data_IF_069474416071
#
_entry.id   IF_069474416071
#
_cell.length_a   1.000
_cell.length_b   1.000
_cell.length_c   1.000
_cell.angle_alpha   90.00
_cell.angle_beta   90.00
_cell.angle_gamma   90.00
#
_symmetry.space_group_name_H-M   'P 1'
#
loop_
_entity.id
_entity.type
_entity.pdbx_description
1 polymer ?
#
# COMPACT_ATOMS: atom_id res chain seq x y z
N UNK A 1 7.61 -26.55 -49.93
CA UNK A 1 6.95 -25.04 -49.14
C UNK A 1 6.03 -25.02 -48.21
N UNK A 2 6.46 -25.09 -47.12
CA UNK A 2 5.57 -24.70 -45.90
C UNK A 2 5.15 -23.54 -45.54
N UNK A 3 3.89 -22.83 -45.71
CA UNK A 3 3.49 -21.09 -45.22
C UNK A 3 3.34 -21.13 -43.53
N UNK A 4 4.45 -20.59 -43.16
CA UNK A 4 4.23 -20.28 -41.71
C UNK A 4 2.98 -19.24 -41.04
N UNK A 5 1.75 -18.93 -40.97
CA UNK A 5 0.91 -18.37 -40.61
C UNK A 5 1.17 -17.71 -39.54
N UNK A 6 1.56 -16.30 -39.41
CA UNK A 6 1.76 -15.37 -37.99
C UNK A 6 0.63 -14.73 -37.70
N UNK A 7 0.22 -15.44 -36.05
CA UNK A 7 -1.17 -14.98 -35.49
C UNK A 7 -0.55 -13.36 -35.27
N UNK A 8 -0.91 -12.40 -35.50
CA UNK A 8 -0.98 -10.90 -34.62
C UNK A 8 -2.14 -11.01 -33.36
N UNK A 9 -1.87 -11.05 -32.61
CA UNK A 9 -2.94 -10.84 -31.33
C UNK A 9 -2.52 -9.02 -30.87
N UNK A 10 -4.32 -8.66 -30.92
CA UNK A 10 -3.98 -7.17 -30.77
C UNK A 10 -3.55 -7.28 -29.09
N UNK A 11 -2.67 -6.03 -28.80
CA UNK A 11 -2.22 -5.35 -27.50
C UNK A 11 -3.88 -4.38 -27.01
N UNK A 12 -4.59 -5.37 -26.39
CA UNK A 12 -5.57 -4.47 -25.63
C UNK A 12 -4.87 -3.29 -24.78
N UNK A 13 -4.74 -1.87 -24.85
CA UNK A 13 -4.43 -1.01 -24.12
C UNK A 13 -4.97 -1.11 -22.66
N UNK A 14 -4.45 -1.49 -22.04
CA UNK A 14 -4.46 -1.37 -20.61
C UNK A 14 -4.66 -0.13 -19.85
N UNK A 15 -6.45 0.26 -19.68
CA UNK A 15 -7.01 1.63 -18.95
C UNK A 15 -6.60 1.61 -17.79
N UNK A 16 -5.96 2.38 -16.79
CA UNK A 16 -5.81 2.39 -15.46
C UNK A 16 -7.17 2.54 -15.03
N UNK A 17 -7.41 1.52 -14.44
CA UNK A 17 -8.11 1.89 -13.05
C UNK A 17 -7.80 2.34 -12.01
N UNK A 18 -8.15 3.60 -11.81
CA UNK A 18 -7.96 4.26 -10.45
C UNK A 18 -8.36 3.05 -9.61
N UNK A 19 -7.51 3.03 -8.39
CA UNK A 19 -8.14 2.51 -7.07
C UNK A 19 -9.31 3.45 -7.03
N UNK A 20 -10.13 2.99 -5.79
CA UNK A 20 -10.74 3.29 -4.96
C UNK A 20 -10.08 4.20 -3.43
N UNK A 21 -10.07 5.14 -3.54
CA UNK A 21 -9.68 5.66 -1.79
C UNK A 21 -9.33 4.10 -0.86
N UNK A 22 -7.91 4.32 -0.14
CA UNK A 22 -7.37 3.79 0.72
C UNK A 22 -7.71 4.03 1.87
N UNK A 23 -8.48 5.40 2.07
CA UNK A 23 -9.11 5.99 3.79
C UNK A 23 -10.73 5.35 4.01
N UNK A 24 -10.64 4.61 5.27
CA UNK A 24 -11.90 4.25 5.87
C UNK A 24 -12.87 5.19 5.83
N UNK A 25 -13.75 5.22 5.99
CA UNK A 25 -15.30 5.90 5.44
C UNK A 25 -15.87 6.27 6.80
N UNK A 26 -15.20 5.68 8.08
CA UNK A 26 -15.77 5.81 9.54
C UNK A 26 -14.85 7.48 10.23
N UNK A 27 -14.01 7.63 9.90
CA UNK A 27 -13.14 8.60 10.22
C UNK A 27 -11.86 9.20 9.30
N UNK A 28 -12.78 9.83 8.52
CA UNK A 28 -11.33 10.68 7.32
C UNK A 28 -10.85 11.72 7.23
N UNK A 29 -10.76 12.02 8.70
CA UNK A 29 -10.36 13.60 8.95
C UNK A 29 -9.21 14.06 9.21
N UNK A 30 -8.35 14.90 8.99
CA UNK A 30 -7.15 15.78 9.01
C UNK A 30 -7.80 17.00 9.85
N UNK A 31 -7.18 17.35 10.62
CA UNK A 31 -7.60 19.02 10.97
C UNK A 31 -6.31 19.52 11.30
N UNK A 32 -6.39 21.27 10.73
CA UNK A 32 -5.01 22.47 11.07
C UNK A 32 -6.53 23.55 11.42
N UNK A 33 -5.80 24.35 12.36
CA UNK A 33 -6.41 25.60 12.59
C UNK A 33 -7.19 26.57 11.88
N UNK A 34 -6.23 26.76 10.72
CA UNK A 34 -6.60 28.16 9.85
C UNK A 34 -6.66 27.07 8.57
N UNK A 35 -7.53 25.91 8.49
CA UNK A 35 -7.58 25.14 7.15
C UNK A 35 -8.50 24.14 7.34
N UNK A 36 -9.22 24.43 8.61
CA UNK A 36 -10.68 23.66 9.16
C UNK A 36 -10.20 21.95 8.84
N UNK A 37 -11.43 21.49 8.85
CA UNK A 37 -11.63 20.17 8.52
C UNK A 37 -10.98 19.54 7.42
N UNK A 38 -9.84 18.64 6.65
CA UNK A 38 -9.75 18.52 5.92
C UNK A 38 -10.41 16.87 5.55
N UNK A 39 -11.16 16.05 4.53
CA UNK A 39 -11.74 14.94 4.40
C UNK A 39 -10.28 14.52 3.34
N UNK A 40 -9.78 13.38 3.72
CA UNK A 40 -8.58 12.21 2.89
C UNK A 40 -9.66 11.67 1.95
N UNK A 41 -10.74 10.66 2.23
CA UNK A 41 -11.59 10.66 1.49
C UNK A 41 -11.99 11.12 0.22
N UNK A 42 -12.76 12.25 0.78
CA UNK A 42 -12.94 13.36 -1.11
C UNK A 42 -14.77 12.86 -1.21
N UNK A 43 -14.19 12.48 -2.21
CA UNK A 43 -15.62 12.28 -2.77
C UNK A 43 -15.80 10.35 -3.27
N UNK A 44 -14.70 9.64 -2.60
CA UNK A 44 -14.21 8.26 -2.93
C UNK A 44 -13.69 7.60 -4.11
N UNK A 45 -13.42 8.30 -5.05
CA UNK A 45 -13.10 8.70 -6.50
C UNK A 45 -11.40 8.63 -6.84
N UNK A 46 -11.74 10.02 -6.31
CA UNK A 46 -10.87 10.49 -6.00
C UNK A 46 -9.93 10.70 -4.74
N UNK A 47 -10.30 10.46 -4.03
CA UNK A 47 -9.92 10.07 -2.54
C UNK A 47 -8.44 9.92 -2.12
N UNK A 48 -7.45 10.37 -1.31
CA UNK A 48 -6.19 9.64 -0.67
C UNK A 48 -6.08 7.93 -1.05
N UNK A 49 -5.01 7.75 -1.64
CA UNK A 49 -4.83 6.30 -1.81
C UNK A 49 -3.36 6.17 -1.23
N UNK A 50 -2.93 5.54 0.17
CA UNK A 50 -1.70 5.48 0.37
C UNK A 50 -1.37 3.83 -0.61
N UNK A 51 -0.02 3.65 -1.22
CA UNK A 51 -0.11 3.09 -1.80
C UNK A 51 1.85 2.71 -1.11
N UNK A 52 2.75 1.47 -1.50
CA UNK A 52 3.58 1.10 -1.37
C UNK A 52 4.84 2.66 -1.70
N UNK A 53 5.20 3.23 -1.21
CA UNK A 53 6.30 4.13 -1.74
C UNK A 53 6.24 5.50 -2.08
N UNK A 54 4.31 5.22 -2.28
CA UNK A 54 4.03 7.07 -2.58
C UNK A 54 2.54 7.34 -2.08
N UNK A 55 1.91 8.75 -1.77
CA UNK A 55 0.58 9.13 -1.75
C UNK A 55 0.40 9.12 -3.24
N UNK A 56 -1.33 9.41 -3.17
CA UNK A 56 -1.92 9.71 -4.99
C UNK A 56 -3.53 9.97 -4.61
N UNK A 57 -3.80 10.90 -5.41
CA UNK A 57 -5.10 11.27 -4.96
C UNK A 57 -5.01 12.81 -4.52
N UNK A 58 -6.42 12.93 -3.96
CA UNK A 58 -6.98 14.12 -3.46
C UNK A 58 -7.56 14.00 -2.13
N UNK A 59 -7.28 15.06 -1.02
CA UNK A 59 -7.80 15.72 0.03
C UNK A 59 -8.71 16.94 -0.04
N UNK A 60 -10.04 17.11 0.55
CA UNK A 60 -10.35 18.18 0.24
C UNK A 60 -10.95 19.02 1.68
N UNK A 61 -10.58 19.95 1.71
CA UNK A 61 -11.30 20.88 2.62
C UNK A 61 -12.08 22.06 2.24
N UNK A 62 -13.46 21.75 2.64
CA UNK A 62 -14.12 22.95 2.01
C UNK A 62 -13.89 24.97 2.46
N UNK A 63 -12.65 24.89 2.81
CA UNK A 63 -12.18 26.51 3.02
C UNK A 63 -11.08 26.71 2.20
N UNK A 64 -10.38 25.50 1.48
CA UNK A 64 -9.43 25.56 0.47
C UNK A 64 -9.61 24.79 -0.81
N UNK A 65 -10.52 23.93 -0.99
CA UNK A 65 -11.07 23.08 -2.04
C UNK A 65 -9.77 22.21 -2.14
N UNK A 66 -9.37 21.26 -3.21
CA UNK A 66 -8.85 19.80 -3.51
C UNK A 66 -7.26 20.47 -3.55
N UNK A 67 -6.36 19.29 -2.80
CA UNK A 67 -5.58 19.21 -2.38
C UNK A 67 -4.71 17.88 -3.06
N UNK A 68 -3.81 18.23 -4.08
CA UNK A 68 -3.27 16.73 -4.42
C UNK A 68 -2.31 15.94 -3.75
N UNK A 69 -1.90 14.63 -3.44
CA UNK A 69 -0.95 13.97 -2.82
C UNK A 69 -0.18 13.35 -3.64
N UNK A 70 -0.23 13.74 -4.73
CA UNK A 70 0.67 13.34 -6.16
C UNK A 70 -0.13 12.61 -6.96
N UNK A 71 0.68 11.85 -8.09
CA UNK A 71 -0.25 11.31 -9.22
C UNK A 71 -0.16 10.27 -9.32
N UNK A 72 0.64 9.69 -7.97
CA UNK A 72 0.60 7.78 -8.13
C UNK A 72 1.78 7.50 -9.11
N UNK A 73 2.50 7.93 -9.89
CA UNK A 73 3.51 7.88 -10.66
C UNK A 73 4.36 8.67 -10.74
N UNK A 74 5.21 8.50 -9.89
CA UNK A 74 6.63 9.17 -9.61
C UNK A 74 7.49 8.86 -11.00
N UNK A 75 8.74 9.70 -11.34
CA UNK A 75 9.12 9.86 -12.52
C UNK A 75 10.51 8.50 -12.12
N UNK A 76 10.85 8.45 -11.02
CA UNK A 76 11.57 7.20 -11.39
C UNK A 76 11.16 5.97 -11.04
N UNK A 77 9.94 5.75 -10.68
CA UNK A 77 9.06 4.80 -10.60
C UNK A 77 8.88 4.00 -8.86
N UNK A 78 9.49 4.85 -8.19
CA UNK A 78 9.70 4.77 -6.88
C UNK A 78 9.13 5.54 -5.89
N UNK A 79 9.65 6.98 -5.85
CA UNK A 79 9.48 8.12 -5.14
C UNK A 79 9.40 9.29 -5.44
N UNK A 80 8.61 10.35 -5.43
CA UNK A 80 8.73 11.89 -5.80
C UNK A 80 9.46 12.12 -5.77
N UNK A 81 10.29 12.62 -6.59
CA UNK A 81 11.99 13.36 -6.39
C UNK A 81 11.50 14.84 -5.59
N UNK A 82 10.26 15.10 -5.69
CA UNK A 82 10.45 16.59 -5.01
C UNK A 82 10.99 17.70 -5.83
N UNK A 83 11.19 17.67 -7.07
CA UNK A 83 12.13 18.65 -7.62
C UNK A 83 11.70 19.34 -8.85
N UNK A 84 10.62 19.23 -9.50
CA UNK A 84 10.04 19.87 -10.24
C UNK A 84 8.41 19.86 -9.92
N UNK A 85 7.85 20.89 -10.65
CA UNK A 85 6.32 20.98 -10.85
C UNK A 85 5.69 19.40 -11.59
N UNK A 86 6.18 18.37 -12.57
CA UNK A 86 5.64 17.44 -12.49
C UNK A 86 5.91 15.99 -12.07
N UNK A 87 7.01 16.40 -10.83
CA UNK A 87 7.44 15.40 -10.11
C UNK A 87 7.43 15.47 -8.48
N UNK A 88 6.18 15.62 -8.03
CA UNK A 88 5.76 16.31 -6.71
C UNK A 88 4.57 15.04 -5.60
N UNK A 89 4.95 15.26 -4.72
CA UNK A 89 4.08 14.28 -3.90
C UNK A 89 4.37 13.61 -2.64
N UNK A 90 3.52 13.27 -1.82
CA UNK A 90 3.83 12.54 -0.70
C UNK A 90 4.41 10.92 -0.88
N UNK A 91 5.73 10.76 -0.30
CA UNK A 91 6.15 9.62 -0.03
C UNK A 91 6.49 8.80 1.13
N UNK A 92 5.66 7.59 1.09
CA UNK A 92 5.80 6.73 2.58
C UNK A 92 6.98 5.90 2.22
N UNK A 93 7.79 5.75 3.37
CA UNK A 93 9.14 4.84 3.25
C UNK A 93 8.64 3.74 4.15
N UNK A 94 9.91 2.80 4.27
CA UNK A 94 9.34 1.40 4.32
C UNK A 94 8.88 1.01 5.57
N UNK A 95 9.22 2.50 6.75
CA UNK A 95 9.17 2.34 8.36
C UNK A 95 7.30 3.32 8.58
N UNK A 96 6.79 3.86 7.50
CA UNK A 96 5.37 4.50 7.58
C UNK A 96 5.45 5.91 7.79
N UNK A 97 6.91 6.10 7.67
CA UNK A 97 7.49 7.78 7.89
C UNK A 97 6.91 8.40 6.13
N UNK A 98 6.16 9.59 6.54
CA UNK A 98 5.86 10.73 5.42
C UNK A 98 6.90 11.74 5.25
N UNK A 99 6.84 12.02 3.74
CA UNK A 99 8.24 13.12 3.48
C UNK A 99 7.48 13.74 1.99
N UNK A 100 7.97 14.52 1.94
CA UNK A 100 7.62 15.32 0.50
C UNK A 100 6.22 16.59 0.74
N UNK A 101 5.92 16.86 -0.48
CA UNK A 101 5.20 18.01 -0.36
C UNK A 101 3.60 17.38 -1.13
N UNK A 102 2.22 18.31 -0.82
CA UNK A 102 1.62 18.03 -1.37
C UNK A 102 1.11 19.15 -1.58
N UNK A 103 -0.11 19.46 -2.82
CA UNK A 103 -0.22 21.22 -3.19
C UNK A 103 -1.72 21.10 -3.79
N UNK A 104 -2.46 21.96 -2.85
CA UNK A 104 -3.89 22.82 -3.10
C UNK A 104 -3.43 24.17 -3.74
N UNK A 105 -4.07 24.50 -4.98
CA UNK A 105 -4.31 25.52 -5.70
C UNK A 105 -4.57 26.75 -5.06
N UNK A 106 -5.30 26.98 -3.81
CA UNK A 106 -5.88 27.90 -2.94
C UNK A 106 -4.51 28.45 -2.05
N UNK A 107 -4.14 27.23 -1.22
CA UNK A 107 -3.19 27.66 -0.33
C UNK A 107 -1.41 27.14 -0.52
N UNK A 108 -1.39 26.76 -1.54
CA UNK A 108 -0.01 25.98 -2.17
C UNK A 108 0.84 24.83 -1.68
N UNK A 109 1.87 24.96 -1.50
CA UNK A 109 2.23 24.18 -0.34
C UNK A 109 1.77 23.70 1.16
N UNK A 110 1.94 21.69 1.05
CA UNK A 110 2.07 21.50 2.47
C UNK A 110 3.09 20.29 2.41
N UNK A 111 4.34 20.52 3.51
CA UNK A 111 5.12 19.97 3.77
C UNK A 111 5.04 18.77 4.32
N UNK A 112 5.52 17.45 4.25
CA UNK A 112 5.37 17.10 5.58
C UNK A 112 6.95 16.52 5.71
N UNK A 113 7.06 16.92 6.62
CA UNK A 113 8.34 17.37 7.52
C UNK A 113 8.93 16.86 8.62
N UNK A 114 10.21 16.28 8.72
CA UNK A 114 10.60 15.51 10.00
C UNK A 114 10.15 16.57 11.03
N UNK A 115 10.04 17.64 10.91
CA UNK A 115 9.27 18.14 12.63
C UNK A 115 8.16 18.25 13.17
N UNK A 116 6.92 17.59 11.93
CA UNK A 116 6.03 17.01 12.11
C UNK A 116 5.74 15.62 12.58
N UNK A 117 7.03 14.89 12.45
CA UNK A 117 6.68 13.80 12.30
C UNK A 117 5.90 12.71 11.77
N UNK A 118 5.06 12.98 10.45
CA UNK A 118 3.94 12.85 9.88
C UNK A 118 4.24 11.41 9.24
N UNK A 119 3.41 10.05 9.71
CA UNK A 119 3.32 8.98 9.99
C UNK A 119 2.37 8.09 9.91
N UNK A 120 1.93 6.73 8.82
CA UNK A 120 1.19 5.97 8.93
C UNK A 120 1.58 4.46 9.91
N UNK A 121 0.85 4.20 10.52
CA UNK A 121 1.40 2.97 11.10
C UNK A 121 0.97 2.00 10.40
N UNK A 122 1.88 1.09 10.19
CA UNK A 122 1.86 0.60 8.83
C UNK A 122 1.24 -0.63 9.08
N UNK A 123 1.01 -1.09 10.64
CA UNK A 123 -0.13 -2.31 10.93
C UNK A 123 -1.51 -2.04 11.40
N UNK A 124 -2.08 -0.80 11.50
CA UNK A 124 -3.51 -0.49 12.02
C UNK A 124 -3.94 0.49 10.74
N UNK A 125 -2.95 0.93 10.25
CA UNK A 125 -3.53 2.03 9.08
C UNK A 125 -3.63 3.78 9.80
N UNK A 126 -3.81 3.71 11.09
CA UNK A 126 -3.72 5.14 11.97
C UNK A 126 -2.68 6.11 11.67
N UNK A 127 -3.30 7.18 10.50
CA UNK A 127 -2.17 7.93 10.51
C UNK A 127 -1.81 9.47 11.82
N UNK A 128 -0.78 9.73 12.36
CA UNK A 128 -0.57 10.93 13.12
C UNK A 128 0.49 11.60 12.64
N UNK A 129 0.92 12.42 13.74
CA UNK A 129 2.05 13.54 13.32
C UNK A 129 1.15 14.92 12.77
N UNK A 130 2.16 15.50 11.80
CA UNK A 130 1.52 16.86 11.49
C UNK A 130 2.55 17.05 10.09
N UNK A 131 1.64 17.44 9.26
CA UNK A 131 1.99 18.51 8.22
C UNK A 131 2.27 19.86 8.13
N UNK A 132 2.94 20.59 7.47
CA UNK A 132 3.01 22.07 7.90
C UNK A 132 2.52 22.87 6.08
N UNK A 133 1.98 23.71 6.68
CA UNK A 133 1.77 24.72 5.01
C UNK A 133 2.10 26.34 5.70
N UNK A 134 3.20 27.05 5.04
CA UNK A 134 3.28 28.03 5.34
C UNK A 134 1.73 29.42 5.35
N UNK A 135 1.01 28.87 4.81
CA UNK A 135 -0.54 29.49 4.43
C UNK A 135 -1.72 28.93 5.52
N UNK A 136 -1.59 27.62 6.33
CA UNK A 136 -2.81 27.16 6.87
C UNK A 136 -1.77 26.78 8.31
N UNK A 137 -0.65 26.66 8.41
CA UNK A 137 0.13 26.35 9.61
C UNK A 137 -0.09 24.81 9.97
N UNK A 138 0.61 24.28 10.81
CA UNK A 138 0.11 22.96 11.81
C UNK A 138 -0.91 22.38 11.15
N UNK A 139 -1.00 21.18 10.13
CA UNK A 139 -2.07 20.42 10.19
C UNK A 139 -1.93 18.69 10.94
N UNK A 140 -2.96 18.99 12.11
CA UNK A 140 -2.67 17.31 12.49
C UNK A 140 -3.61 16.14 11.51
N UNK A 141 -2.66 14.94 11.10
CA UNK A 141 -2.75 14.40 10.59
C UNK A 141 -3.55 13.18 11.29
N UNK A 142 -4.28 13.28 12.26
CA UNK A 142 -4.83 12.23 13.26
C UNK A 142 -4.49 12.54 14.75
N UNK A 143 -5.37 12.38 16.11
CA UNK A 143 -4.71 12.05 17.53
C UNK A 143 -4.14 11.20 17.58
N UNK A 144 -3.41 10.74 18.43
CA UNK A 144 -2.71 10.00 19.29
C UNK A 144 -3.97 9.27 20.05
N UNK A 145 -5.10 10.48 20.21
CA UNK A 145 -6.40 9.42 21.61
C UNK A 145 -7.59 9.95 20.64
N UNK A 146 -8.08 9.55 19.81
CA UNK A 146 -9.42 9.37 19.54
C UNK A 146 -10.17 10.59 18.37
N UNK A 147 -9.22 10.08 17.26
CA UNK A 147 -9.87 10.66 15.79
C UNK A 147 -9.23 10.57 14.74
N UNK A 148 -9.57 9.36 14.36
CA UNK A 148 -8.89 8.28 13.77
C UNK A 148 -8.54 8.44 12.29
N UNK A 149 -8.09 9.67 11.32
CA UNK A 149 -7.77 9.23 10.05
C UNK A 149 -7.05 8.60 9.55
N UNK A 150 -7.86 7.30 9.37
CA UNK A 150 -7.40 6.03 9.45
C UNK A 150 -7.44 5.41 7.92
N UNK A 151 -6.90 4.00 7.24
CA UNK A 151 -6.53 3.59 6.24
C UNK A 151 -7.95 2.29 6.46
N UNK A 152 -8.99 2.44 5.36
CA UNK A 152 -9.84 1.26 5.60
C UNK A 152 -8.83 -0.27 5.93
N UNK A 153 -9.41 -1.71 6.40
CA UNK A 153 -8.63 -2.54 7.11
C UNK A 153 -8.22 -3.10 5.43
N UNK A 154 -6.77 -3.46 5.65
CA UNK A 154 -6.46 -4.23 4.04
C UNK A 154 -5.87 -3.27 2.99
N UNK A 155 -5.85 -1.78 3.20
CA UNK A 155 -5.77 -0.82 1.68
C UNK A 155 -4.21 -0.06 1.77
N UNK A 156 -3.48 -0.55 2.63
CA UNK A 156 -2.02 0.18 2.05
C UNK A 156 -1.54 -0.96 1.29
N UNK A 157 -1.64 -1.27 0.00
CA UNK A 157 -1.72 -2.04 -0.73
C UNK A 157 -2.76 -2.37 -1.69
N UNK A 158 -2.41 -1.54 -3.01
CA UNK A 158 -3.13 -1.84 -4.00
C UNK A 158 -3.64 -3.12 -4.30
N UNK A 159 -5.19 -3.50 -3.58
CA UNK A 159 -5.52 -4.58 -4.05
C UNK A 159 -5.95 -5.11 -2.49
N UNK A 160 -6.44 -4.71 -2.13
CA UNK A 160 -7.49 -5.40 -0.59
C UNK A 160 -6.55 -6.52 0.25
N UNK A 161 -5.41 -6.15 0.81
CA UNK A 161 -4.30 -7.21 1.47
C UNK A 161 -3.96 -6.29 2.44
N UNK A 162 -4.15 -6.98 3.80
CA UNK A 162 -3.66 -6.06 4.71
C UNK A 162 -1.85 -5.55 5.19
N UNK A 163 -1.09 -4.62 5.24
CA UNK A 163 0.05 -5.00 5.60
C UNK A 163 0.61 -6.14 6.52
N UNK A 164 -0.01 -7.04 6.17
CA UNK A 164 0.46 -8.59 6.93
C UNK A 164 0.75 -9.64 5.89
N UNK A 165 1.25 -10.38 6.19
CA UNK A 165 0.94 -11.77 5.34
C UNK A 165 -0.30 -12.14 5.35
N UNK A 166 -1.08 -12.46 4.73
CA UNK A 166 -2.25 -13.41 4.53
C UNK A 166 -1.88 -14.29 3.83
N UNK A 167 -2.02 -15.48 4.17
CA UNK A 167 -2.42 -16.83 3.24
C UNK A 167 -3.27 -16.86 2.62
N UNK A 168 -3.30 -17.16 1.13
CA UNK A 168 -4.34 -16.70 0.11
C UNK A 168 -4.95 -17.93 -0.35
N UNK A 169 -3.92 -19.12 -0.23
CA UNK A 169 -4.49 -20.53 -0.25
C UNK A 169 -3.08 -21.29 -0.55
N UNK A 170 -3.95 -22.81 -1.08
CA UNK A 170 -3.05 -23.37 -1.49
C UNK A 170 -3.69 -24.37 -2.81
N UNK A 171 -2.63 -24.05 -4.14
CA UNK A 171 -3.33 -24.86 -5.00
C UNK A 171 -2.19 -26.17 -5.43
N UNK A 172 -2.48 -27.32 -5.45
CA UNK A 172 -2.09 -28.35 -5.80
C UNK A 172 -1.73 -28.42 -7.32
N UNK A 173 -0.64 -29.18 -7.38
CA UNK A 173 -0.25 -29.12 -8.89
C UNK A 173 -0.25 -30.54 -9.54
N UNK A 174 -0.41 -30.57 -10.82
CA UNK A 174 -0.50 -32.08 -11.79
C UNK A 174 0.33 -32.64 -11.34
N UNK A 175 2.02 -32.66 -11.00
CA UNK A 175 2.86 -33.34 -10.77
C UNK A 175 2.51 -33.40 -9.06
N UNK A 176 2.01 -33.32 -8.13
CA UNK A 176 1.81 -33.65 -6.38
C UNK A 176 2.44 -32.34 -6.25
N UNK A 177 3.20 -31.10 -6.88
CA UNK A 177 3.89 -30.10 -6.20
C UNK A 177 2.73 -29.55 -5.37
N UNK A 178 3.12 -28.14 -4.48
CA UNK A 178 1.69 -27.28 -3.78
C UNK A 178 2.60 -26.27 -4.08
N UNK A 179 1.68 -25.21 -4.62
CA UNK A 179 1.85 -23.89 -4.76
C UNK A 179 0.86 -22.90 -3.64
N UNK A 180 1.80 -22.12 -2.94
CA UNK A 180 1.49 -21.92 -1.95
C UNK A 180 1.17 -20.57 -2.51
N UNK A 181 -0.36 -19.51 -2.52
CA UNK A 181 0.04 -18.39 -2.68
C UNK A 181 -0.64 -17.57 -1.11
N UNK A 182 -0.48 -15.60 -1.54
CA UNK A 182 -0.95 -15.12 -0.51
C UNK A 182 -0.15 -14.05 -0.94
N UNK A 183 -0.23 -12.69 -0.02
CA UNK A 183 -0.30 -11.57 0.38
C UNK A 183 0.40 -10.81 1.35
N UNK A 184 1.39 -10.35 1.15
CA UNK A 184 1.97 -9.41 1.98
C UNK A 184 3.23 -7.92 1.70
N UNK A 185 3.72 -7.45 2.90
CA UNK A 185 4.37 -6.21 2.32
C UNK A 185 5.15 -6.54 1.52
N UNK A 186 4.72 -5.22 0.19
CA UNK A 186 5.64 -5.33 -1.32
C UNK A 186 7.37 -5.54 -0.98
N UNK A 187 8.38 -5.91 -1.59
CA UNK A 187 9.19 -6.06 -1.91
C UNK A 187 9.88 -7.17 -0.46
N UNK A 188 9.05 -7.46 0.73
CA UNK A 188 9.31 -7.88 1.77
C UNK A 188 9.94 -9.33 1.39
N UNK A 189 10.92 -10.14 1.83
CA UNK A 189 11.53 -11.44 1.96
C UNK A 189 10.51 -12.13 3.73
N UNK A 190 9.56 -13.14 2.98
CA UNK A 190 9.40 -14.44 3.89
C UNK A 190 9.72 -15.20 4.36
N UNK A 191 10.08 -15.92 5.31
CA UNK A 191 10.21 -17.44 5.66
C UNK A 191 8.69 -18.15 5.40
N UNK A 192 8.88 -19.13 4.31
CA UNK A 192 7.87 -20.41 4.25
C UNK A 192 8.04 -21.29 5.49
N UNK A 193 7.58 -21.62 6.08
CA UNK A 193 7.15 -22.62 7.16
C UNK A 193 5.97 -23.86 7.05
N UNK A 194 6.37 -24.91 7.47
CA UNK A 194 5.40 -25.85 7.09
C UNK A 194 5.80 -26.77 8.36
N UNK A 195 4.38 -27.81 8.42
CA UNK A 195 4.29 -28.63 9.26
C UNK A 195 3.47 -29.96 8.89
N UNK A 196 4.04 -31.08 9.30
CA UNK A 196 3.18 -32.40 9.12
C UNK A 196 2.19 -32.80 10.25
N UNK A 197 2.05 -32.14 11.52
CA UNK A 197 0.90 -32.51 12.44
C UNK A 197 0.56 -31.40 13.26
N UNK A 198 0.03 -30.50 13.65
CA UNK A 198 -0.71 -29.15 14.16
C UNK A 198 -0.10 -29.74 16.01
N UNK A 199 -0.33 -31.32 16.16
CA UNK A 199 0.34 -31.65 17.63
C UNK A 199 1.39 -32.83 17.66
N UNK A 200 2.78 -32.11 18.39
CA UNK A 200 3.15 -31.14 18.67
C UNK A 200 3.44 -30.40 17.91
N UNK A 201 3.64 -28.77 18.08
CA UNK A 201 3.45 -27.75 17.00
C UNK A 201 4.95 -27.46 16.51
N UNK A 202 5.14 -27.90 16.01
CA UNK A 202 6.19 -28.47 14.97
C UNK A 202 6.58 -26.97 13.44
N UNK A 203 6.75 -25.99 13.52
CA UNK A 203 6.94 -25.93 12.48
C UNK A 203 8.15 -25.25 11.55
N UNK A 204 8.82 -26.33 10.73
CA UNK A 204 10.08 -26.15 10.25
C UNK A 204 10.31 -25.24 9.11
N UNK A 205 11.11 -24.36 8.90
CA UNK A 205 11.46 -23.46 7.56
C UNK A 205 11.62 -24.37 6.24
N UNK A 206 11.11 -24.49 4.83
CA UNK A 206 11.02 -25.10 3.57
C UNK A 206 11.59 -23.96 2.75
N UNK A 207 11.61 -22.42 3.20
CA UNK A 207 12.36 -21.56 2.18
C UNK A 207 11.54 -20.32 2.12
N UNK A 208 12.14 -19.64 0.93
CA UNK A 208 11.60 -18.14 1.16
C UNK A 208 10.90 -17.36 0.10
N UNK A 209 9.76 -16.80 0.19
CA UNK A 209 9.35 -16.18 -0.28
C UNK A 209 9.33 -14.60 -0.58
N UNK A 210 9.85 -13.87 -1.71
CA UNK A 210 9.79 -12.66 -1.90
C UNK A 210 8.27 -11.84 -2.35
N UNK A 211 7.70 -11.29 -1.12
CA UNK A 211 6.60 -10.54 -2.20
C UNK A 211 7.00 -9.59 -3.71
N UNK A 212 5.71 -9.60 -4.11
CA UNK A 212 6.77 -9.06 -5.28
C UNK A 212 6.03 -7.73 -5.43
N UNK A 213 6.48 -6.69 -6.02
CA UNK A 213 6.19 -4.81 -5.93
C UNK A 213 4.44 -4.61 -5.57
N UNK A 214 3.80 -5.95 -5.80
CA UNK A 214 2.20 -5.54 -5.30
C UNK A 214 1.84 -6.22 -4.16
N UNK A 215 2.93 -6.85 -3.31
CA UNK A 215 2.74 -7.44 -2.41
C UNK A 215 1.98 -8.86 -2.99
N UNK A 216 1.93 -9.69 -3.90
CA UNK A 216 1.95 -11.15 -4.34
C UNK A 216 3.08 -11.32 -3.41
N UNK A 217 2.49 -12.49 -2.72
CA UNK A 217 3.63 -13.76 -2.21
C UNK A 217 3.12 -15.17 -3.21
N UNK A 218 4.41 -16.18 -3.47
CA UNK A 218 3.98 -17.35 -4.25
C UNK A 218 5.01 -18.48 -3.14
N UNK A 219 5.31 -19.59 -3.09
CA UNK A 219 6.15 -20.39 -2.91
C UNK A 219 5.91 -21.75 -3.79
N UNK A 220 6.71 -22.38 -4.26
CA UNK A 220 6.18 -23.30 -4.62
C UNK A 220 7.24 -24.75 -3.94
N UNK A 221 5.67 -25.84 -3.44
CA UNK A 221 6.37 -27.02 -2.27
C UNK A 221 7.10 -27.72 -3.50
N UNK A 222 7.48 -28.29 -4.07
CA UNK A 222 8.10 -29.31 -4.61
C UNK A 222 7.95 -30.62 -3.86
N UNK A 223 8.47 -30.47 -2.39
CA UNK A 223 8.52 -31.96 -1.72
C UNK A 223 7.24 -32.29 -0.88
N UNK A 224 6.24 -31.34 -1.56
CA UNK A 224 4.71 -32.04 -1.11
C UNK A 224 4.43 -33.56 -1.52
N UNK A 225 5.09 -33.79 -2.05
CA UNK A 225 4.53 -35.14 -2.83
C UNK A 225 5.18 -36.56 -1.37
N UNK A 226 6.38 -35.89 -1.13
CA UNK A 226 6.70 -36.88 0.01
C UNK A 226 6.50 -36.83 1.29
N UNK A 227 4.78 -36.50 1.58
CA UNK A 227 4.13 -35.85 2.73
C UNK A 227 2.70 -36.25 2.34
N UNK A 228 2.21 -36.93 3.62
CA UNK A 228 0.71 -37.56 3.21
C UNK A 228 -0.29 -36.14 3.54
N UNK A 229 0.31 -35.34 4.35
CA UNK A 229 -0.08 -34.20 4.52
C UNK A 229 0.82 -32.82 4.87
N UNK A 230 0.56 -31.58 5.42
CA UNK A 230 1.08 -30.29 5.31
C UNK A 230 0.24 -29.16 5.63
N UNK A 231 0.55 -28.52 6.49
CA UNK A 231 -0.05 -27.19 7.36
C UNK A 231 1.26 -26.16 6.95
N UNK A 232 0.77 -25.19 6.90
CA UNK A 232 1.35 -23.50 5.84
C UNK A 232 1.34 -22.34 6.52
N UNK A 233 2.58 -21.87 6.61
CA UNK A 233 2.34 -20.37 7.15
C UNK A 233 3.76 -19.69 6.34
N UNK A 234 3.32 -18.23 5.90
CA UNK A 234 4.26 -17.16 6.00
C UNK A 234 4.39 -16.51 7.32
N UNK A 235 5.90 -16.21 7.67
CA UNK A 235 6.50 -15.82 8.92
C UNK A 235 6.89 -14.67 8.21
N UNK A 236 6.24 -13.25 8.80
CA UNK A 236 6.87 -12.48 8.81
C UNK A 236 8.17 -11.99 9.31
N UNK A 237 9.29 -11.61 9.45
CA UNK A 237 10.52 -11.33 10.35
C UNK A 237 10.01 -10.26 11.28
#
# INVERSE_FOLDING_TARGET
MKQLLTLLLPLLSAGSLQAATTIDGAQPYAYGANIGWIDWRGDGAHGAVLASGVCSGFIYSANVGWISLGSGAPLNGTQYQNNSATDYGVNIDAAGNLSGSAYGANIGWIQFEPKGSPQVNLATGDLSGYAYSANCGWISLGSASGGHLHTGPGLLGGGGNALSAKFGGVSPQSNGSVLLYGSGVPNLVYTVLANTQLEPLHWAPIGTAQAGPLGTLQFFDINAPSFKQRFYRFNYP
#
